data_IF_247870774045
#
_entry.id   IF_247870774045
#
_cell.length_a   1.000
_cell.length_b   1.000
_cell.length_c   1.000
_cell.angle_alpha   90.00
_cell.angle_beta   90.00
_cell.angle_gamma   90.00
#
_symmetry.space_group_name_H-M   'P 1'
#
loop_
_entity.id
_entity.type
_entity.pdbx_description
1 polymer ?
#
# COMPACT_ATOMS: atom_id res chain seq x y z
N UNK A 1 1.92 -31.15 2.70
CA UNK A 1 2.83 -30.84 1.51
C UNK A 1 1.96 -31.16 -0.06
N UNK A 2 0.93 -29.67 -0.24
CA UNK A 2 0.42 -29.83 -1.66
C UNK A 2 1.47 -30.05 -2.74
N UNK A 3 1.81 -30.99 -3.20
CA UNK A 3 2.78 -31.01 -4.02
C UNK A 3 3.37 -29.71 -5.56
N UNK A 4 3.78 -29.66 -5.92
CA UNK A 4 3.77 -28.54 -7.15
C UNK A 4 3.22 -28.41 -8.29
N UNK A 5 2.66 -29.97 -8.57
CA UNK A 5 1.77 -30.13 -9.58
C UNK A 5 0.38 -30.47 -9.32
N UNK A 6 0.24 -30.00 -7.75
CA UNK A 6 -1.07 -29.95 -7.60
C UNK A 6 -1.98 -28.24 -7.80
N UNK A 7 -0.31 -27.44 -7.73
CA UNK A 7 -0.64 -26.20 -7.77
C UNK A 7 -0.90 -25.57 -9.21
N UNK A 8 -0.11 -26.29 -10.18
CA UNK A 8 -0.25 -26.27 -11.43
C UNK A 8 -1.28 -26.77 -11.78
N UNK A 9 -1.99 -27.82 -11.70
CA UNK A 9 -3.45 -28.47 -11.78
C UNK A 9 -4.61 -27.06 -11.42
N UNK A 10 -4.33 -26.28 -10.05
CA UNK A 10 -5.57 -25.53 -9.77
C UNK A 10 -5.29 -24.39 -11.26
N UNK A 11 -4.36 -23.60 -11.81
CA UNK A 11 -3.97 -22.48 -12.65
C UNK A 11 -4.64 -23.63 -13.78
N UNK A 12 -4.02 -24.55 -13.99
CA UNK A 12 -4.46 -25.01 -15.61
C UNK A 12 -5.44 -26.03 -15.41
N UNK A 13 -6.29 -26.44 -15.35
CA UNK A 13 -7.23 -28.00 -15.05
C UNK A 13 -7.16 -28.88 -16.23
N UNK A 14 -6.94 -29.85 -15.79
CA UNK A 14 -7.20 -31.15 -17.20
C UNK A 14 -8.83 -31.00 -17.62
N UNK A 15 -9.06 -31.54 -18.90
CA UNK A 15 -10.21 -32.00 -19.11
C UNK A 15 -10.84 -32.95 -17.88
N UNK A 16 -10.56 -33.68 -17.52
CA UNK A 16 -10.49 -34.65 -16.45
C UNK A 16 -10.97 -33.85 -15.15
N UNK A 17 -10.39 -33.05 -14.76
CA UNK A 17 -10.69 -32.04 -13.35
C UNK A 17 -11.99 -31.49 -13.45
N UNK A 18 -12.16 -31.09 -15.12
CA UNK A 18 -13.82 -30.36 -15.09
C UNK A 18 -15.04 -31.35 -15.45
N UNK A 19 -14.81 -32.41 -15.51
CA UNK A 19 -15.66 -33.11 -16.18
C UNK A 19 -16.96 -33.69 -15.76
N UNK A 20 -17.03 -33.04 -14.45
CA UNK A 20 -18.29 -32.84 -13.55
C UNK A 20 -19.20 -31.89 -13.89
N UNK A 21 -18.43 -30.86 -14.64
CA UNK A 21 -19.46 -29.49 -15.46
C UNK A 21 -20.67 -30.44 -16.18
N UNK A 22 -20.15 -31.20 -16.93
CA UNK A 22 -20.96 -31.85 -17.98
C UNK A 22 -21.80 -33.31 -17.53
N UNK A 23 -21.95 -33.42 -15.99
CA UNK A 23 -22.71 -34.43 -15.55
C UNK A 23 -24.11 -34.18 -15.78
N UNK A 24 -24.31 -35.53 -16.17
CA UNK A 24 -26.41 -35.07 -16.14
C UNK A 24 -26.49 -35.12 -14.64
N UNK A 25 -25.74 -35.52 -13.05
CA UNK A 25 -26.47 -35.69 -12.16
C UNK A 25 -25.55 -34.21 -11.44
N UNK A 26 -26.46 -33.92 -10.84
CA UNK A 26 -25.80 -32.77 -9.85
C UNK A 26 -24.71 -33.02 -9.17
N UNK A 27 -23.42 -32.40 -8.81
CA UNK A 27 -22.70 -32.47 -7.99
C UNK A 27 -22.71 -32.63 -6.52
N UNK A 28 -22.24 -33.23 -5.71
CA UNK A 28 -23.08 -33.65 -4.29
C UNK A 28 -22.07 -32.31 -3.43
N UNK A 29 -22.57 -31.79 -2.79
CA UNK A 29 -22.20 -30.86 -1.61
C UNK A 29 -21.42 -31.28 -0.33
N UNK A 30 -20.44 -31.44 0.10
CA UNK A 30 -20.28 -31.75 1.23
C UNK A 30 -19.79 -30.38 2.15
N UNK A 31 -20.35 -29.91 3.18
CA UNK A 31 -19.99 -28.68 3.64
C UNK A 31 -19.20 -29.12 4.74
N UNK A 32 -18.25 -28.21 4.86
CA UNK A 32 -17.26 -28.57 6.21
C UNK A 32 -16.31 -26.99 6.02
N UNK A 33 -15.92 -27.03 7.18
CA UNK A 33 -15.26 -25.61 7.88
C UNK A 33 -13.82 -25.80 6.89
N UNK A 34 -13.68 -24.12 6.09
CA UNK A 34 -12.69 -23.93 5.09
C UNK A 34 -11.26 -24.12 5.96
N UNK A 35 -10.30 -24.73 5.79
CA UNK A 35 -9.43 -24.73 6.36
C UNK A 35 -7.78 -23.63 6.33
N UNK A 36 -7.47 -22.91 7.33
CA UNK A 36 -6.49 -21.92 7.47
C UNK A 36 -5.95 -21.60 6.56
N UNK A 37 -5.01 -20.83 6.03
CA UNK A 37 -4.23 -20.93 4.85
C UNK A 37 -2.53 -20.95 5.84
N UNK A 38 -2.84 -20.02 7.02
CA UNK A 38 -1.75 -20.76 7.77
C UNK A 38 -2.33 -21.58 9.00
N UNK A 39 -2.45 -22.59 9.25
CA UNK A 39 -2.27 -23.84 10.24
C UNK A 39 -2.60 -23.03 11.85
N UNK A 40 -3.47 -23.27 12.29
CA UNK A 40 -3.75 -22.77 13.90
C UNK A 40 -3.91 -21.08 13.24
N UNK A 41 -3.98 -20.35 12.71
CA UNK A 41 -4.26 -19.10 12.17
C UNK A 41 -5.79 -18.47 11.92
N UNK A 42 -6.98 -18.37 12.24
CA UNK A 42 -7.97 -18.41 11.29
C UNK A 42 -7.83 -17.23 10.17
N UNK A 43 -8.09 -17.30 9.08
CA UNK A 43 -8.03 -16.43 7.80
C UNK A 43 -9.11 -15.01 8.24
N UNK A 44 -9.89 -15.04 9.53
CA UNK A 44 -10.02 -13.52 9.21
C UNK A 44 -9.55 -12.78 10.48
N UNK A 45 -8.54 -13.48 11.35
CA UNK A 45 -7.71 -12.77 12.15
C UNK A 45 -6.06 -12.67 11.32
N UNK A 46 -5.86 -13.45 10.42
CA UNK A 46 -4.91 -12.99 9.75
C UNK A 46 -4.99 -11.99 8.42
N UNK A 47 -6.71 -11.72 8.26
CA UNK A 47 -6.74 -10.27 7.51
C UNK A 47 -6.58 -9.44 8.58
N UNK A 48 -6.35 -9.46 10.10
CA UNK A 48 -6.36 -8.14 10.60
C UNK A 48 -4.78 -7.95 10.95
N UNK A 49 -3.73 -9.17 11.01
CA UNK A 49 -2.29 -8.61 11.55
C UNK A 49 -1.83 -8.39 9.89
N UNK A 50 -1.94 -8.94 8.96
CA UNK A 50 -1.30 -8.95 7.75
C UNK A 50 -1.30 -7.43 7.51
N UNK A 51 -2.43 -6.67 7.21
CA UNK A 51 -2.26 -5.11 6.98
C UNK A 51 -1.46 -4.11 7.62
N UNK A 52 -0.97 -4.58 9.26
CA UNK A 52 -0.31 -3.94 9.94
C UNK A 52 1.04 -4.18 9.79
N UNK A 53 1.64 -5.71 9.22
CA UNK A 53 2.69 -6.25 9.12
C UNK A 53 3.37 -5.71 7.76
N UNK A 54 2.34 -5.23 7.21
CA UNK A 54 2.64 -4.86 5.80
C UNK A 54 2.79 -3.28 5.37
N UNK A 55 2.15 -2.59 6.59
CA UNK A 55 2.52 -1.24 7.56
C UNK A 55 3.94 -0.74 7.39
N UNK A 56 4.16 -1.88 8.50
CA UNK A 56 5.79 -1.64 8.84
C UNK A 56 6.23 -1.76 8.01
N UNK A 57 6.04 -2.95 7.26
CA UNK A 57 7.55 -3.80 6.37
C UNK A 57 7.74 -2.45 5.28
N UNK A 58 6.63 -1.77 4.65
CA UNK A 58 6.79 -1.22 3.41
C UNK A 58 7.10 0.55 4.31
N UNK A 59 6.59 1.02 5.20
CA UNK A 59 6.98 1.75 5.68
C UNK A 59 8.73 2.04 6.32
N UNK A 60 9.14 0.68 6.77
CA UNK A 60 10.52 0.44 7.09
C UNK A 60 11.05 0.47 5.52
N UNK A 61 10.86 0.27 4.27
CA UNK A 61 11.32 -0.16 3.21
C UNK A 61 12.01 1.61 2.73
N UNK A 62 10.60 2.26 2.73
CA UNK A 62 11.15 3.60 2.25
C UNK A 62 11.66 4.30 3.31
N UNK A 63 11.69 3.99 4.44
CA UNK A 63 12.68 4.74 5.57
C UNK A 63 14.05 4.25 5.48
N UNK A 64 14.70 3.43 5.27
CA UNK A 64 15.82 2.44 4.97
C UNK A 64 16.31 3.40 3.21
N UNK A 65 15.68 3.60 2.34
CA UNK A 65 15.84 4.41 0.96
C UNK A 65 16.05 5.35 1.60
N UNK A 66 15.28 6.04 2.42
CA UNK A 66 16.02 7.63 2.45
C UNK A 66 16.64 7.73 3.53
N UNK A 67 17.14 7.03 4.53
CA UNK A 67 18.51 7.25 5.34
C UNK A 67 19.92 7.00 4.65
N UNK A 68 19.49 5.57 4.09
CA UNK A 68 20.78 5.85 3.18
C UNK A 68 20.80 5.96 1.57
N UNK A 69 19.96 7.22 1.39
CA UNK A 69 20.01 8.29 0.06
C UNK A 69 19.93 7.26 -0.63
N UNK A 70 19.25 6.25 -1.40
CA UNK A 70 19.25 4.81 -2.19
C UNK A 70 18.69 5.18 -3.59
N UNK A 71 17.70 6.41 -3.35
CA UNK A 71 17.11 6.94 -5.02
C UNK A 71 16.79 8.17 -4.81
N UNK A 72 18.03 9.25 -4.12
CA UNK A 72 17.94 10.31 -3.82
C UNK A 72 17.20 11.32 -5.95
N UNK A 73 17.89 10.77 -6.86
CA UNK A 73 17.32 11.04 -7.96
C UNK A 73 15.69 11.29 -8.19
N UNK A 74 14.85 10.57 -7.43
CA UNK A 74 13.80 10.03 -7.65
C UNK A 74 12.62 11.03 -5.98
N UNK A 75 13.36 11.50 -5.36
CA UNK A 75 12.99 12.36 -4.71
C UNK A 75 12.42 13.56 -4.53
N UNK A 76 10.95 13.42 -4.20
CA UNK A 76 9.63 14.81 -4.28
C UNK A 76 10.41 16.04 -3.00
N UNK A 77 10.92 15.79 -2.06
CA UNK A 77 11.61 16.87 -1.21
C UNK A 77 12.73 16.18 -0.77
N UNK A 78 13.76 17.29 -0.63
CA UNK A 78 15.11 16.85 0.55
C UNK A 78 14.71 16.66 2.20
N UNK A 79 15.47 15.49 2.40
CA UNK A 79 15.12 15.03 3.77
C UNK A 79 15.34 15.81 4.81
N UNK A 80 15.95 17.70 4.31
CA UNK A 80 16.23 18.96 5.48
C UNK A 80 14.86 19.21 5.65
N UNK A 81 14.27 19.23 4.36
CA UNK A 81 12.95 20.10 4.20
C UNK A 81 11.66 19.11 5.26
N UNK A 82 11.63 18.05 4.86
CA UNK A 82 10.80 17.13 5.72
C UNK A 82 11.01 16.87 7.19
N UNK A 83 12.32 17.47 7.92
CA UNK A 83 12.74 17.88 9.13
C UNK A 83 12.18 19.18 9.29
N UNK A 84 12.45 20.40 8.53
CA UNK A 84 12.14 21.29 9.07
C UNK A 84 10.84 22.04 8.53
N UNK A 85 10.23 21.35 8.02
CA UNK A 85 8.70 21.50 7.05
C UNK A 85 7.39 21.16 8.29
N UNK A 86 7.89 19.86 8.30
CA UNK A 86 6.80 19.23 9.38
C UNK A 86 6.93 19.47 10.72
N UNK A 87 5.51 19.58 11.37
CA UNK A 87 5.34 20.58 12.65
C UNK A 87 5.23 19.32 13.85
N UNK A 88 5.84 17.96 13.18
CA UNK A 88 5.69 16.82 14.14
C UNK A 88 6.71 15.44 14.22
N UNK A 89 7.58 15.22 15.10
CA UNK A 89 8.66 14.88 15.22
C UNK A 89 7.76 13.14 14.77
N UNK A 90 9.12 12.32 14.15
CA UNK A 90 8.86 11.01 13.84
C UNK A 90 8.01 10.17 14.98
N UNK A 91 8.68 10.67 16.16
CA UNK A 91 7.88 9.44 17.26
C UNK A 91 6.61 9.60 17.74
N UNK A 92 5.77 11.15 17.45
CA UNK A 92 4.98 11.30 17.81
C UNK A 92 4.24 10.31 16.57
N UNK A 93 4.53 10.51 15.41
CA UNK A 93 3.90 9.80 14.04
C UNK A 93 3.92 8.54 14.79
N UNK A 94 5.02 7.78 15.05
CA UNK A 94 4.67 6.23 15.52
C UNK A 94 3.98 6.22 16.56
N UNK A 95 3.82 6.81 17.52
CA UNK A 95 2.93 6.47 17.82
C UNK A 95 1.50 6.70 18.04
N UNK A 96 0.91 7.41 17.09
CA UNK A 96 -0.20 7.79 16.87
C UNK A 96 -0.08 6.78 15.98
N UNK A 97 0.27 6.26 15.07
CA UNK A 97 -0.27 4.90 14.42
C UNK A 97 -0.35 3.82 14.81
N UNK A 98 0.69 3.67 15.90
CA UNK A 98 0.35 2.36 16.77
C UNK A 98 -0.74 2.61 17.69
N UNK A 99 -1.25 3.91 18.08
CA UNK A 99 -2.97 3.92 18.67
C UNK A 99 -4.17 3.52 17.79
N UNK A 100 -3.89 4.19 16.21
CA UNK A 100 -4.52 3.91 15.33
C UNK A 100 -4.98 2.40 15.09
N UNK A 101 -3.76 1.33 14.86
CA UNK A 101 -3.18 -0.05 14.46
C UNK A 101 -4.31 -0.55 15.97
N UNK A 102 -4.28 -0.66 16.94
CA UNK A 102 -4.64 -0.59 18.13
C UNK A 102 -6.09 -0.25 17.80
N UNK A 103 -6.90 0.97 17.68
CA UNK A 103 -8.44 0.86 17.64
C UNK A 103 -8.45 0.00 16.91
N UNK A 104 -7.85 0.25 15.39
CA UNK A 104 -8.16 -0.70 14.01
C UNK A 104 -8.48 -2.55 14.34
N UNK A 105 -7.61 -2.67 15.20
CA UNK A 105 -7.47 -4.18 15.29
C UNK A 105 -8.47 -4.70 16.44
N UNK A 106 -9.03 -3.68 16.88
CA UNK A 106 -9.79 -4.22 18.16
C UNK A 106 -11.07 -3.86 17.94
N UNK A 107 -12.07 -2.88 16.33
CA UNK A 107 -12.85 -2.92 15.49
C UNK A 107 -13.00 -3.51 14.65
N UNK A 108 -11.73 -4.43 13.94
CA UNK A 108 -11.79 -5.83 13.48
C UNK A 108 -11.84 -6.91 14.15
N UNK A 109 -11.31 -6.80 15.24
CA UNK A 109 -11.53 -8.23 16.16
C UNK A 109 -13.15 -8.16 16.55
N UNK A 110 -13.55 -7.69 16.84
CA UNK A 110 -15.59 -7.19 17.19
C UNK A 110 -15.94 -7.70 15.85
N UNK A 111 -15.74 -7.38 14.41
CA UNK A 111 -16.11 -7.67 13.28
C UNK A 111 -15.98 -9.13 13.02
N UNK A 112 -14.75 -9.47 13.34
CA UNK A 112 -14.55 -10.80 13.00
C UNK A 112 -15.38 -12.26 14.11
N UNK A 113 -15.91 -11.23 15.02
CA UNK A 113 -16.67 -12.14 15.69
C UNK A 113 -18.15 -12.35 15.39
N UNK A 114 -18.10 -11.32 14.98
CA UNK A 114 -19.41 -10.89 13.98
C UNK A 114 -19.86 -12.01 12.84
N UNK A 115 -18.76 -12.14 12.12
CA UNK A 115 -18.60 -12.89 10.98
C UNK A 115 -19.11 -14.67 10.90
N UNK A 116 -19.62 -15.10 9.80
CA UNK A 116 -20.05 -16.17 10.26
C UNK A 116 -18.83 -17.23 9.52
N UNK A 117 -18.28 -18.73 10.49
CA UNK A 117 -16.84 -19.18 10.13
C UNK A 117 -17.33 -19.94 8.59
N UNK A 118 -16.05 -19.29 7.89
CA UNK A 118 -15.85 -19.55 6.15
C UNK A 118 -16.16 -21.24 6.05
N UNK A 119 -17.05 -21.83 5.53
CA UNK A 119 -17.26 -22.94 5.02
C UNK A 119 -16.64 -23.38 3.08
N UNK A 120 -16.36 -24.65 3.00
CA UNK A 120 -16.26 -24.92 1.71
C UNK A 120 -16.78 -26.43 1.30
N UNK A 121 -16.39 -26.73 0.14
CA UNK A 121 -17.29 -28.82 -0.48
C UNK A 121 -18.51 -27.94 -0.72
N UNK A 122 -18.63 -27.04 -1.42
CA UNK A 122 -19.93 -26.68 -2.69
C UNK A 122 -20.14 -25.86 -4.12
N UNK A 123 -18.09 -25.80 -4.51
CA UNK A 123 -17.57 -24.96 -5.32
C UNK A 123 -17.90 -25.83 -6.86
N UNK A 124 -17.75 -27.32 -6.32
CA UNK A 124 -18.42 -28.11 -7.92
C UNK A 124 -19.74 -28.03 -8.10
N UNK A 125 -20.36 -27.91 -7.00
CA UNK A 125 -21.94 -27.52 -7.18
C UNK A 125 -22.16 -26.00 -7.69
N UNK A 126 -21.71 -25.60 -7.18
CA UNK A 126 -21.95 -23.88 -7.53
C UNK A 126 -21.79 -23.91 -9.22
N UNK A 127 -20.67 -24.28 -9.48
CA UNK A 127 -19.85 -24.12 -11.04
C UNK A 127 -20.92 -24.89 -11.76
N UNK A 128 -21.13 -26.06 -11.48
CA UNK A 128 -22.25 -26.93 -12.15
C UNK A 128 -23.90 -25.77 -12.20
N UNK A 129 -24.00 -25.65 -11.26
CA UNK A 129 -25.45 -24.55 -11.39
C UNK A 129 -25.14 -23.49 -12.03
N UNK A 130 -24.33 -22.96 -12.15
CA UNK A 130 -23.94 -21.65 -12.94
C UNK A 130 -23.73 -21.89 -14.57
N UNK A 131 -23.01 -23.21 -14.61
CA UNK A 131 -23.04 -23.71 -16.22
C UNK A 131 -25.05 -24.21 -16.69
N UNK A 132 -25.78 -24.83 -15.87
CA UNK A 132 -26.88 -25.38 -15.91
C UNK A 132 -27.95 -24.35 -16.12
N UNK A 133 -27.93 -23.02 -15.36
CA UNK A 133 -28.56 -21.74 -15.21
C UNK A 133 -28.61 -21.26 -16.92
N UNK A 134 -30.05 -20.83 -17.10
CA UNK A 134 -30.45 -19.90 -18.36
C UNK A 134 -29.62 -18.48 -17.76
N UNK A 135 -29.23 -18.07 -16.96
CA UNK A 135 -28.70 -16.99 -16.41
C UNK A 135 -27.65 -15.98 -17.79
N UNK A 136 -28.26 -14.94 -17.95
CA UNK A 136 -26.85 -14.01 -18.41
C UNK A 136 -25.17 -14.51 -18.18
N UNK A 137 -25.10 -14.19 -17.51
CA UNK A 137 -23.51 -14.55 -17.00
C UNK A 137 -23.12 -15.92 -17.82
N UNK A 138 -24.30 -17.56 -17.65
CA UNK A 138 -23.98 -18.60 -18.42
C UNK A 138 -24.03 -18.18 -20.03
N UNK A 139 -24.61 -17.20 -20.28
CA UNK A 139 -24.74 -17.04 -22.00
C UNK A 139 -23.20 -16.23 -22.58
N UNK A 140 -23.13 -15.47 -21.62
CA UNK A 140 -21.58 -14.45 -21.48
C UNK A 140 -19.97 -15.53 -21.60
N UNK A 141 -20.40 -16.82 -21.08
CA UNK A 141 -19.24 -17.60 -20.30
C UNK A 141 -19.39 -18.62 -21.07
N UNK A 142 -20.58 -18.47 -22.57
CA UNK A 142 -19.98 -19.52 -23.35
C UNK A 142 -20.78 -21.08 -22.99
N UNK A 143 -21.32 -21.40 -22.11
CA UNK A 143 -21.44 -22.61 -21.59
C UNK A 143 -20.40 -23.35 -21.44
N UNK A 144 -18.71 -22.90 -21.69
CA UNK A 144 -17.09 -23.36 -21.68
C UNK A 144 -17.12 -23.81 -20.11
N UNK A 145 -16.45 -24.96 -20.02
CA UNK A 145 -16.46 -25.48 -18.96
C UNK A 145 -15.19 -24.38 -18.00
N UNK A 146 -13.73 -24.33 -18.88
CA UNK A 146 -12.87 -23.46 -18.65
C UNK A 146 -13.09 -21.85 -18.23
N UNK A 147 -13.76 -21.11 -19.34
CA UNK A 147 -14.24 -20.17 -18.68
C UNK A 147 -15.35 -19.86 -17.11
N UNK A 148 -16.21 -20.81 -17.27
CA UNK A 148 -17.10 -20.91 -15.96
C UNK A 148 -15.66 -21.32 -14.83
N UNK A 149 -14.68 -22.13 -14.60
CA UNK A 149 -13.80 -22.68 -13.94
C UNK A 149 -13.44 -21.36 -13.54
N UNK A 150 -12.59 -20.68 -14.41
CA UNK A 150 -11.67 -18.90 -14.39
C UNK A 150 -12.58 -18.23 -13.94
N UNK A 151 -13.53 -18.01 -14.26
CA UNK A 151 -15.07 -17.33 -13.89
C UNK A 151 -14.78 -17.54 -12.18
N UNK A 152 -15.52 -18.12 -11.59
CA UNK A 152 -15.75 -18.75 -10.62
C UNK A 152 -14.96 -18.41 -9.64
N UNK A 153 -13.06 -19.22 -10.26
CA UNK A 153 -12.41 -19.33 -9.05
C UNK A 153 -11.35 -18.23 -8.65
N UNK A 154 -11.38 -17.05 -10.17
CA UNK A 154 -10.15 -16.01 -10.20
C UNK A 154 -11.58 -14.66 -10.22
N UNK A 155 -12.35 -14.68 -11.32
CA UNK A 155 -12.72 -13.56 -12.01
C UNK A 155 -13.82 -13.05 -10.84
N UNK A 156 -15.47 -13.92 -10.25
CA UNK A 156 -15.35 -13.34 -9.02
C UNK A 156 -14.80 -12.65 -8.14
N UNK A 157 -13.55 -13.27 -7.45
CA UNK A 157 -12.87 -12.50 -6.26
C UNK A 157 -12.28 -11.29 -6.84
N UNK A 158 -12.21 -11.29 -8.49
CA UNK A 158 -10.87 -9.94 -8.89
C UNK A 158 -12.15 -8.70 -9.02
N UNK A 159 -12.83 -9.25 -9.42
CA UNK A 159 -14.17 -8.24 -9.16
C UNK A 159 -14.73 -7.46 -8.23
N UNK A 160 -15.03 -8.53 -6.75
CA UNK A 160 -15.34 -8.09 -5.83
C UNK A 160 -14.26 -7.45 -5.13
N UNK A 161 -12.68 -7.53 -5.51
CA UNK A 161 -11.93 -6.79 -5.00
C UNK A 161 -11.92 -5.32 -5.74
N UNK A 162 -12.30 -5.06 -7.13
CA UNK A 162 -12.72 -4.18 -7.75
C UNK A 162 -13.66 -3.16 -7.19
N UNK A 163 -14.13 -3.55 -6.54
CA UNK A 163 -15.74 -2.74 -6.31
C UNK A 163 -15.48 -3.06 -4.78
N UNK A 164 -14.24 -3.65 -4.02
CA UNK A 164 -13.97 -2.92 -2.97
C UNK A 164 -13.15 -1.37 -3.05
N UNK A 165 -12.44 -1.49 -3.90
CA UNK A 165 -11.60 -0.39 -4.19
C UNK A 165 -12.31 0.50 -4.19
N UNK A 166 -13.29 0.67 -5.55
CA UNK A 166 -14.23 2.12 -5.59
C UNK A 166 -15.15 1.96 -4.44
N UNK A 167 -15.70 1.32 -3.16
CA UNK A 167 -16.16 1.44 -2.03
C UNK A 167 -15.12 2.59 -1.34
N UNK A 168 -14.06 2.24 -1.33
CA UNK A 168 -12.79 2.48 -0.42
C UNK A 168 -12.77 3.99 -0.87
N UNK A 169 -12.62 3.88 -2.19
CA UNK A 169 -12.70 5.80 -3.02
C UNK A 169 -13.46 6.49 -2.93
N UNK A 170 -14.50 6.11 -3.14
CA UNK A 170 -16.00 6.87 -2.79
C UNK A 170 -16.26 7.33 -1.37
N UNK A 171 -15.60 6.20 -0.62
CA UNK A 171 -15.82 6.78 0.81
C UNK A 171 -14.90 7.63 1.43
N UNK A 172 -13.51 7.28 1.02
CA UNK A 172 -12.36 8.04 1.46
C UNK A 172 -12.74 9.81 0.96
N UNK A 173 -12.81 9.45 -0.65
CA UNK A 173 -12.70 11.05 -1.15
C UNK A 173 -13.69 11.93 -1.25
N UNK A 174 -15.33 11.35 -0.39
CA UNK A 174 -16.67 12.10 0.37
C UNK A 174 -15.88 12.98 1.70
N UNK A 175 -15.57 12.08 2.53
CA UNK A 175 -15.56 12.49 3.73
C UNK A 175 -13.65 13.09 3.76
N UNK A 176 -13.04 12.71 3.11
CA UNK A 176 -11.91 13.84 3.21
C UNK A 176 -12.31 15.04 2.55
N UNK A 177 -12.73 15.27 1.59
CA UNK A 177 -13.37 16.87 1.01
C UNK A 177 -13.85 17.38 2.12
N UNK A 178 -15.14 16.63 2.36
CA UNK A 178 -15.69 17.07 3.47
C UNK A 178 -15.20 17.79 4.70
N UNK A 179 -14.10 16.82 5.24
CA UNK A 179 -12.95 17.34 6.21
C UNK A 179 -12.75 18.78 5.87
N UNK A 180 -12.33 18.97 4.36
CA UNK A 180 -11.80 20.16 3.82
C UNK A 180 -12.41 21.19 3.79
N UNK A 181 -14.27 20.97 3.53
CA UNK A 181 -14.40 22.48 2.95
C UNK A 181 -15.30 22.69 4.47
N UNK A 182 -15.28 21.44 5.54
CA UNK A 182 -15.92 22.27 6.53
C UNK A 182 -14.77 22.41 7.50
N UNK A 183 -14.57 23.57 7.77
CA UNK A 183 -13.77 24.43 8.46
C UNK A 183 -13.42 24.13 10.15
N UNK A 184 -14.56 23.43 10.74
CA UNK A 184 -14.89 22.74 11.85
C UNK A 184 -13.97 21.42 11.47
N UNK A 185 -14.86 20.74 10.81
CA UNK A 185 -13.97 19.46 10.60
C UNK A 185 -12.28 19.53 10.75
N UNK A 186 -12.22 20.58 9.33
CA UNK A 186 -10.60 20.45 8.83
C UNK A 186 -10.02 20.55 10.42
N UNK A 187 -10.59 21.72 11.26
CA UNK A 187 -9.09 21.53 12.54
C UNK A 187 -9.69 21.27 13.41
N UNK A 188 -10.49 20.27 13.63
CA UNK A 188 -10.58 19.55 14.63
C UNK A 188 -9.85 17.86 14.06
N UNK A 189 -10.09 17.69 12.76
CA UNK A 189 -9.67 16.25 12.70
C UNK A 189 -8.66 16.49 11.79
N UNK A 190 -8.97 16.88 11.00
CA UNK A 190 -7.91 16.62 9.29
C UNK A 190 -6.41 17.26 9.39
N UNK A 191 -6.49 18.45 9.85
CA UNK A 191 -5.38 19.69 10.14
C UNK A 191 -4.49 18.94 10.68
N UNK A 192 -4.56 17.97 11.79
CA UNK A 192 -3.54 17.19 12.55
C UNK A 192 -2.76 16.33 11.19
N UNK A 193 -3.32 15.92 10.43
CA UNK A 193 -2.54 14.90 9.40
C UNK A 193 -1.59 16.24 8.06
N UNK A 194 -2.31 17.56 7.96
CA UNK A 194 -1.58 18.24 7.50
C UNK A 194 -0.81 18.91 8.05
N UNK A 195 -0.22 18.45 9.74
CA UNK A 195 0.73 18.93 10.09
C UNK A 195 2.51 18.28 9.58
N UNK A 196 1.63 16.92 8.60
CA UNK A 196 3.25 16.76 8.03
C UNK A 196 3.00 17.44 6.47
N UNK A 197 3.51 18.42 6.31
CA UNK A 197 3.58 19.19 5.26
C UNK A 197 4.39 18.62 4.07
N UNK A 198 5.13 17.85 4.16
CA UNK A 198 6.09 17.22 3.40
C UNK A 198 5.53 16.00 3.86
N UNK A 199 4.61 14.71 3.16
CA UNK A 199 4.38 13.69 3.25
C UNK A 199 5.78 13.24 2.99
N UNK A 200 5.73 11.44 4.35
CA UNK A 200 7.09 10.66 4.05
C UNK A 200 5.68 9.11 4.63
N UNK A 201 6.53 7.73 4.28
CA UNK A 201 5.91 6.62 4.35
C UNK A 201 5.11 6.35 5.27
N UNK A 202 5.93 6.58 6.58
CA UNK A 202 5.40 6.40 7.99
C UNK A 202 3.83 7.61 8.22
N UNK A 203 4.17 8.61 7.88
CA UNK A 203 3.29 9.82 7.85
C UNK A 203 1.82 9.05 7.02
N UNK A 204 1.77 7.92 6.21
CA UNK A 204 0.71 7.39 5.95
C UNK A 204 -0.55 7.14 6.76
N UNK A 205 -0.56 7.10 7.86
CA UNK A 205 -1.44 6.53 8.90
C UNK A 205 -1.22 7.80 10.20
N UNK A 206 -0.73 8.89 10.37
CA UNK A 206 -0.65 9.97 11.43
C UNK A 206 -1.99 10.35 10.71
N UNK A 207 -3.02 10.65 11.58
CA UNK A 207 -4.68 10.96 11.37
C UNK A 207 -5.00 11.29 13.21
N UNK A 208 -6.11 12.01 13.22
CA UNK A 208 -7.06 11.89 14.62
C UNK A 208 -7.25 10.58 14.65
N UNK A 209 -7.23 10.06 15.90
CA UNK A 209 -8.25 8.68 15.80
C UNK A 209 -9.37 8.18 15.74
N UNK A 210 -10.09 9.63 15.46
CA UNK A 210 -11.42 9.86 15.06
C UNK A 210 -11.90 9.63 13.30
N UNK A 211 -10.72 9.85 12.77
CA UNK A 211 -10.64 10.18 11.60
C UNK A 211 -10.08 9.12 10.64
N UNK A 212 -9.21 8.43 11.35
CA UNK A 212 -8.53 7.43 10.82
C UNK A 212 -9.77 5.84 11.01
N UNK A 213 -9.91 6.02 12.41
CA UNK A 213 -11.31 4.97 12.73
C UNK A 213 -12.13 5.06 11.55
N UNK A 214 -12.58 6.73 10.93
CA UNK A 214 -13.96 6.70 9.97
C UNK A 214 -13.42 6.46 8.30
N UNK A 215 -12.14 7.23 8.22
CA UNK A 215 -11.78 6.95 7.36
C UNK A 215 -11.40 5.49 6.61
N UNK A 216 -10.28 5.17 7.53
CA UNK A 216 -9.69 3.70 7.17
C UNK A 216 -10.35 2.53 7.71
N UNK A 217 -10.83 2.33 8.96
CA UNK A 217 -11.77 1.41 9.60
C UNK A 217 -13.23 1.18 8.66
N UNK A 218 -13.77 2.29 9.07
CA UNK A 218 -15.37 1.90 8.48
C UNK A 218 -15.02 1.92 7.16
N UNK A 219 -14.66 2.54 6.23
CA UNK A 219 -14.48 2.65 4.87
C UNK A 219 -13.82 1.27 4.45
N UNK A 220 -12.84 0.23 5.34
CA UNK A 220 -12.69 -1.06 4.68
C UNK A 220 -13.24 -1.89 5.13
N UNK A 221 -14.31 -2.00 6.42
CA UNK A 221 -15.93 -2.75 6.51
C UNK A 221 -16.50 -2.63 5.72
N UNK A 222 -16.93 -1.59 5.54
CA UNK A 222 -18.10 -0.52 4.51
C UNK A 222 -17.84 -1.68 3.13
N UNK A 223 -16.62 -1.97 2.49
CA UNK A 223 -15.98 -2.61 1.16
C UNK A 223 -15.93 -4.04 1.84
N UNK A 224 -16.10 -4.16 2.46
CA UNK A 224 -16.33 -5.86 3.01
C UNK A 224 -17.48 -6.04 3.10
N UNK A 225 -18.02 -5.22 3.74
CA UNK A 225 -19.18 -5.94 4.06
C UNK A 225 -20.51 -6.14 2.59
N UNK A 226 -20.29 -4.57 2.19
CA UNK A 226 -21.09 -4.19 0.84
C UNK A 226 -20.94 -5.70 -0.60
N UNK A 227 -19.55 -5.20 -0.68
CA UNK A 227 -18.76 -6.43 -1.43
C UNK A 227 -19.03 -7.98 -1.12
N UNK A 228 -19.18 -8.40 0.01
CA UNK A 228 -19.38 -9.75 0.42
C UNK A 228 -18.18 -10.16 0.15
N UNK A 229 -17.12 -9.77 0.76
CA UNK A 229 -15.80 -10.29 1.20
C UNK A 229 -15.29 -11.11 1.74
N UNK A 230 -14.80 -12.59 1.06
CA UNK A 230 -14.57 -13.70 2.53
C UNK A 230 -13.47 -12.85 3.04
N UNK A 231 -13.11 -13.82 4.60
CA UNK A 231 -12.10 -13.30 4.81
C UNK A 231 -10.82 -13.26 3.79
N UNK A 232 -10.12 -14.35 3.07
CA UNK A 232 -9.07 -13.58 2.08
C UNK A 232 -9.18 -13.01 1.26
N UNK A 233 -10.58 -12.78 0.99
CA UNK A 233 -10.66 -11.73 -0.32
C UNK A 233 -10.60 -10.36 0.56
N UNK A 234 -10.58 -10.16 1.91
CA UNK A 234 -10.15 -9.07 3.05
C UNK A 234 -8.58 -9.05 3.01
N UNK A 235 -8.46 -9.88 2.99
CA UNK A 235 -6.77 -9.94 3.35
C UNK A 235 -6.05 -9.58 1.85
N UNK A 236 -6.40 -9.73 0.74
CA UNK A 236 -6.00 -9.01 -0.21
C UNK A 236 -6.32 -7.47 -0.28
N UNK A 237 -7.56 -7.26 -0.01
CA UNK A 237 -7.77 -5.63 -0.46
C UNK A 237 -7.28 -5.08 0.62
N UNK A 238 -7.01 -5.52 1.86
CA UNK A 238 -6.88 -4.52 3.44
C UNK A 238 -5.48 -4.34 2.97
N UNK A 239 -4.12 -5.19 2.93
CA UNK A 239 -3.16 -5.52 2.63
C UNK A 239 -2.52 -4.82 1.18
N UNK A 240 -3.12 -4.79 0.13
CA UNK A 240 -2.91 -3.23 -0.84
C UNK A 240 -3.78 -2.55 -0.66
N UNK A 241 -4.73 -2.12 0.07
CA UNK A 241 -4.98 -0.36 0.23
C UNK A 241 -3.99 -0.01 1.00
N UNK A 242 -3.58 -0.33 2.08
CA UNK A 242 -2.30 0.16 3.12
C UNK A 242 -0.93 0.28 2.33
N UNK A 243 -0.75 -1.08 1.73
CA UNK A 243 0.76 -0.11 0.58
C UNK A 243 0.21 0.91 -0.38
N UNK A 244 -1.04 1.10 -0.60
CA UNK A 244 -1.52 1.90 -1.71
C UNK A 244 -1.38 3.21 -0.94
N UNK A 245 -1.52 3.40 0.55
CA UNK A 245 -1.43 4.40 1.08
C UNK A 245 -0.30 5.09 1.28
N UNK A 246 1.13 3.76 1.73
CA UNK A 246 1.98 3.85 2.60
C UNK A 246 3.07 4.81 0.92
N UNK A 247 2.52 3.80 0.23
CA UNK A 247 3.35 4.41 -1.15
C UNK A 247 2.80 6.13 -1.64
N UNK A 248 1.99 6.70 -1.27
CA UNK A 248 0.90 7.59 -1.83
C UNK A 248 1.59 8.46 -1.12
N UNK A 249 2.25 8.06 0.15
CA UNK A 249 3.37 9.45 1.35
C UNK A 249 4.54 9.13 1.11
N UNK A 250 5.02 7.95 0.22
CA UNK A 250 6.44 7.62 0.33
C UNK A 250 7.47 8.43 0.06
N UNK A 251 7.35 10.15 -0.26
CA UNK A 251 7.62 11.01 -0.90
C UNK A 251 8.49 10.75 -2.03
N UNK A 252 8.61 9.26 -2.69
CA UNK A 252 9.34 9.25 -3.70
C UNK A 252 8.60 9.52 -5.05
N UNK A 253 8.74 9.88 -6.47
CA UNK A 253 8.29 9.53 -7.55
C UNK A 253 9.27 7.92 -8.51
N UNK A 254 8.90 7.21 -7.63
CA UNK A 254 9.75 5.97 -8.93
C UNK A 254 9.46 5.28 -10.41
N UNK A 255 9.92 5.84 -10.87
CA UNK A 255 9.50 5.04 -12.46
C UNK A 255 8.84 4.04 -12.55
N UNK A 256 9.31 3.13 -11.67
CA UNK A 256 9.37 1.34 -11.90
C UNK A 256 8.07 0.83 -10.65
N UNK A 257 7.98 1.58 -9.59
CA UNK A 257 6.45 1.55 -8.97
C UNK A 257 5.85 1.08 -9.58
N UNK A 258 5.26 -0.48 -9.10
CA UNK A 258 3.69 -0.71 -9.68
C UNK A 258 2.24 0.23 -9.24
N UNK A 259 2.17 0.36 -8.16
CA UNK A 259 1.90 1.39 -7.82
C UNK A 259 1.25 2.65 -8.47
N UNK A 260 2.33 3.44 -8.88
CA UNK A 260 2.37 4.79 -9.64
C UNK A 260 2.36 4.66 -10.87
N UNK A 261 2.75 3.49 -11.28
CA UNK A 261 2.38 2.97 -12.71
C UNK A 261 1.03 2.76 -13.13
N UNK A 262 0.09 1.94 -12.54
CA UNK A 262 -0.99 1.79 -12.80
C UNK A 262 -2.02 2.48 -11.84
N UNK A 263 -2.01 3.41 -10.79
CA UNK A 263 -3.01 3.80 -10.46
C UNK A 263 -2.55 5.37 -9.80
N UNK A 264 -3.41 6.79 -10.87
CA UNK A 264 -3.56 7.92 -11.21
C UNK A 264 -2.89 8.63 -9.91
N UNK A 265 -3.80 8.03 -8.90
CA UNK A 265 -3.52 8.85 -7.41
C UNK A 265 -2.06 8.20 -7.06
N UNK A 266 -1.01 8.87 -6.93
CA UNK A 266 0.15 8.73 -6.46
C UNK A 266 1.05 10.22 -5.46
N UNK A 267 2.20 9.33 -5.59
CA UNK A 267 3.14 10.24 -4.09
C UNK A 267 2.87 11.36 -4.62
N UNK A 268 3.10 11.99 -5.95
CA UNK A 268 2.98 13.53 -6.55
C UNK A 268 1.69 13.91 -6.21
N UNK A 269 0.47 13.43 -6.85
CA UNK A 269 -0.57 13.87 -6.43
C UNK A 269 -1.02 14.61 -4.98
N UNK A 270 -0.89 13.60 -4.15
CA UNK A 270 -0.78 13.43 -3.23
C UNK A 270 0.05 14.43 -1.98
N UNK A 271 1.01 14.39 -2.93
CA UNK A 271 1.80 15.77 -2.09
C UNK A 271 1.72 16.89 -2.57
N UNK A 272 0.51 17.10 -3.82
CA UNK A 272 0.55 18.54 -3.70
C UNK A 272 -0.47 19.03 -3.13
N UNK A 273 -1.69 18.28 -2.66
CA UNK A 273 -2.62 18.21 -1.93
C UNK A 273 -2.16 18.70 -0.33
N UNK A 274 -1.04 18.26 0.04
CA UNK A 274 -0.54 18.51 1.42
C UNK A 274 -0.25 20.14 1.06
N UNK A 275 0.20 20.33 -0.13
CA UNK A 275 1.13 21.69 -0.05
C UNK A 275 -0.27 22.84 0.22
N UNK A 276 0.09 23.89 0.38
CA UNK A 276 -0.76 24.87 0.93
C UNK A 276 -1.47 25.64 -0.01
N UNK A 277 -0.80 25.36 -1.86
CA UNK A 277 -1.49 25.75 -2.84
C UNK A 277 -2.73 24.99 -3.41
N UNK A 278 -2.77 23.50 -3.09
CA UNK A 278 -3.06 22.44 -3.70
C UNK A 278 -4.07 21.83 -2.11
N UNK A 279 -4.06 22.50 -1.35
CA UNK A 279 -4.91 21.78 0.04
C UNK A 279 -6.61 21.73 -0.19
N UNK A 280 -6.30 22.42 -1.39
CA UNK A 280 -8.15 22.49 -1.73
C UNK A 280 -8.69 21.80 -3.15
N UNK A 281 -7.77 20.82 -3.57
CA UNK A 281 -7.46 20.06 -4.52
C UNK A 281 -7.10 18.43 -4.34
N UNK A 282 -7.14 17.64 -5.21
CA UNK A 282 -7.11 16.40 -5.29
C UNK A 282 -6.66 15.73 -3.68
N UNK A 283 -8.70 15.16 -4.03
CA UNK A 283 -8.95 15.02 -2.49
C UNK A 283 -9.42 13.10 -2.77
N UNK A 284 -8.99 12.70 -4.10
CA UNK A 284 -9.07 11.50 -4.09
C UNK A 284 -7.85 10.28 -3.32
N UNK A 285 -8.33 9.10 -2.85
CA UNK A 285 -7.63 8.54 -2.04
C UNK A 285 -8.42 7.09 -2.03
N UNK A 286 -7.72 5.85 -1.83
CA UNK A 286 -5.85 6.08 -2.06
C UNK A 286 -5.83 5.44 -3.75
N UNK A 287 -6.94 5.31 -4.57
CA UNK A 287 -6.58 4.56 -5.96
C UNK A 287 -6.46 5.37 -7.27
N UNK A 288 -7.92 5.40 -7.63
CA UNK A 288 -8.21 6.86 -8.55
C UNK A 288 -8.38 8.20 -8.35
N UNK A 289 -8.21 9.07 -9.51
CA UNK A 289 -8.90 10.20 -9.63
C UNK A 289 -9.78 10.77 -9.87
N UNK A 290 -10.81 10.10 -10.40
CA UNK A 290 -12.11 10.08 -11.05
C UNK A 290 -13.11 11.12 -10.43
N UNK A 291 -13.08 10.95 -8.97
CA UNK A 291 -13.71 11.71 -8.33
C UNK A 291 -13.99 13.10 -8.35
N UNK A 292 -12.19 13.50 -8.21
CA UNK A 292 -11.67 14.94 -8.46
C UNK A 292 -12.13 15.58 -9.91
N UNK A 293 -12.04 14.39 -10.61
CA UNK A 293 -12.64 15.32 -11.88
C UNK A 293 -14.23 15.24 -12.04
N UNK A 294 -14.70 14.36 -11.39
CA UNK A 294 -16.20 14.82 -11.82
C UNK A 294 -16.79 15.77 -10.55
N UNK A 295 -15.83 15.97 -9.50
CA UNK A 295 -16.70 16.83 -8.66
C UNK A 295 -15.34 18.70 -9.12
N UNK A 296 -14.73 18.34 -10.21
CA UNK A 296 -13.58 19.61 -10.26
C UNK A 296 -12.69 19.88 -9.31
N UNK A 297 -12.64 19.14 -8.82
CA UNK A 297 -11.27 19.82 -7.83
C UNK A 297 -9.76 19.17 -7.73
N UNK A 298 -9.61 18.23 -9.51
CA UNK A 298 -7.87 18.50 -9.69
C UNK A 298 -7.53 19.70 -9.51
N UNK A 299 -6.05 19.38 -8.91
CA UNK A 299 -5.39 20.71 -9.40
C UNK A 299 -5.41 20.67 -10.71
N UNK A 300 -5.22 22.18 -11.01
CA UNK A 300 -4.94 23.10 -12.58
C UNK A 300 -3.93 22.49 -13.15
N UNK A 301 -2.81 22.96 -12.36
CA UNK A 301 -1.08 22.81 -12.54
C UNK A 301 -0.63 21.83 -12.59
N UNK A 302 -0.96 20.55 -12.12
CA UNK A 302 -0.39 19.43 -12.04
C UNK A 302 1.04 18.69 -12.76
N UNK A 303 0.71 19.33 -14.83
CA UNK A 303 1.60 18.93 -16.05
C UNK A 303 2.78 20.15 -15.33
N UNK A 304 2.60 20.83 -15.03
CA UNK A 304 3.65 22.79 -15.01
C UNK A 304 4.32 22.24 -13.64
N UNK A 305 3.85 21.27 -12.39
CA UNK A 305 4.24 21.07 -11.05
C UNK A 305 5.02 19.77 -11.13
N UNK A 306 4.69 19.19 -11.87
CA UNK A 306 5.39 17.68 -12.44
C UNK A 306 7.02 18.00 -12.82
N UNK A 307 6.50 18.99 -13.74
CA UNK A 307 7.99 19.40 -14.77
C UNK A 307 8.86 19.97 -13.80
N UNK A 308 8.35 21.07 -13.30
CA UNK A 308 8.84 21.95 -11.77
C UNK A 308 9.57 21.11 -11.22
N UNK A 309 9.12 20.20 -10.30
CA UNK A 309 9.73 19.36 -9.87
C UNK A 309 10.42 17.94 -9.87
N UNK A 310 10.38 17.46 -10.88
CA UNK A 310 11.63 16.88 -11.88
C UNK A 310 12.62 17.65 -12.19
N UNK A 311 12.69 18.90 -12.78
CA UNK A 311 13.92 19.71 -12.56
C UNK A 311 14.31 20.28 -11.07
N UNK A 312 14.05 20.35 -10.69
CA UNK A 312 14.61 20.31 -8.89
C UNK A 312 14.90 19.40 -8.58
N UNK A 313 14.67 17.84 -8.82
CA UNK A 313 15.29 17.24 -7.93
C UNK A 313 16.27 16.59 -9.12
N UNK A 314 15.61 16.57 -10.48
CA UNK A 314 17.69 16.42 -10.97
C UNK A 314 18.53 17.75 -10.52
N UNK A 315 18.71 18.64 -10.07
CA UNK A 315 19.62 19.53 -10.04
C UNK A 315 19.66 19.22 -8.39
N UNK A 316 19.08 19.39 -7.74
CA UNK A 316 19.09 18.69 -6.29
C UNK A 316 20.15 17.42 -6.29
N UNK A 317 19.73 16.33 -6.92
CA UNK A 317 20.64 15.04 -7.44
C UNK A 317 21.49 15.35 -7.53
N UNK A 318 22.28 16.30 -8.95
CA UNK A 318 23.50 16.68 -9.35
C UNK A 318 24.43 17.72 -7.75
N UNK A 319 23.82 18.84 -7.43
CA UNK A 319 24.44 19.05 -5.94
C UNK A 319 24.49 17.74 -5.16
N UNK A 320 23.85 16.59 -4.70
CA UNK A 320 24.30 15.39 -3.73
C UNK A 320 25.18 14.78 -4.45
N UNK A 321 25.37 14.60 -5.54
CA UNK A 321 26.41 13.94 -6.24
C UNK A 321 27.52 15.07 -6.25
N UNK A 322 27.76 16.00 -6.50
CA UNK A 322 28.63 16.87 -6.22
C UNK A 322 29.01 16.96 -4.63
N UNK A 323 28.57 17.07 -3.56
CA UNK A 323 28.65 17.05 -2.52
C UNK A 323 29.61 15.45 -1.99
N UNK A 324 29.11 14.54 -2.29
CA UNK A 324 29.61 13.08 -2.38
C UNK A 324 30.91 12.93 -2.87
N UNK A 325 31.20 13.40 -4.09
CA UNK A 325 32.53 13.58 -4.50
C UNK A 325 33.63 14.22 -4.02
N UNK A 326 32.98 15.30 -3.16
CA UNK A 326 34.22 15.84 -2.34
C UNK A 326 34.28 15.25 -0.95
N UNK A 327 33.26 14.77 -0.51
CA UNK A 327 33.22 13.76 0.64
C UNK A 327 34.37 13.11 0.58
N UNK A 328 34.55 12.25 -0.47
CA UNK A 328 34.98 10.57 -1.19
C UNK A 328 36.81 11.18 -1.22
N UNK A 329 36.49 12.63 -1.84
CA UNK A 329 38.04 13.00 -2.59
C UNK A 329 38.84 13.84 -0.55
N UNK A 330 37.84 13.86 -0.18
CA UNK A 330 38.11 14.74 1.67
C UNK A 330 38.91 13.42 2.26
N UNK A 331 38.09 12.27 2.39
CA UNK A 331 38.64 10.77 3.04
C UNK A 331 39.56 10.27 2.14
N UNK A 332 39.55 10.34 1.12
CA UNK A 332 41.52 9.82 0.14
C UNK A 332 42.81 10.85 0.65
N UNK A 333 42.12 11.55 0.79
CA UNK A 333 43.01 12.98 0.94
C UNK A 333 43.60 12.44 2.92
N UNK A 334 42.32 12.66 3.88
CA UNK A 334 42.84 12.50 5.13
C UNK A 334 43.67 11.07 5.50
N UNK A 335 43.29 9.69 4.53
CA UNK A 335 43.06 8.81 4.75
C UNK A 335 45.25 8.57 4.26
N UNK A 336 45.28 8.92 3.02
CA UNK A 336 46.80 9.71 2.46
C UNK A 336 47.54 10.09 3.87
N UNK A 337 47.14 11.41 4.18
CA UNK A 337 47.91 11.99 5.59
C UNK A 337 48.08 10.73 6.58
N UNK A 338 47.32 10.39 7.27
CA UNK A 338 46.79 9.00 7.94
C UNK A 338 48.29 7.81 7.72
N UNK A 339 48.10 7.65 6.87
CA UNK A 339 49.49 6.65 5.91
C UNK A 339 50.52 7.23 6.02
N UNK A 340 50.59 8.49 5.47
CA UNK A 340 52.53 9.27 5.66
C UNK A 340 52.44 9.56 6.95
N UNK A 341 51.77 9.85 7.53
CA UNK A 341 52.18 9.84 9.11
C UNK A 341 52.33 8.57 9.93
N UNK A 342 51.94 7.78 9.53
CA UNK A 342 52.08 6.25 10.56
C UNK A 342 53.17 6.08 9.31
N UNK A 343 53.80 5.99 8.11
CA UNK A 343 54.95 5.60 7.82
C UNK A 343 56.39 6.73 8.00
N UNK A 344 56.11 8.00 8.45
CA UNK A 344 56.98 8.60 8.94
C UNK A 344 57.49 8.83 10.09
N UNK A 345 56.61 8.05 11.16
CA UNK A 345 56.19 7.70 12.27
C UNK A 345 57.48 6.52 12.36
N UNK A 346 57.66 5.29 10.95
CA UNK A 346 58.20 4.02 11.84
C UNK A 346 59.82 4.23 10.65
N UNK A 347 60.30 5.65 10.47
CA UNK A 347 61.29 5.85 9.89
C UNK A 347 62.53 6.97 10.98
N UNK A 348 61.94 6.99 12.43
CA UNK A 348 62.91 7.10 13.21
C UNK A 348 64.07 6.20 13.47
N UNK A 349 65.55 6.41 13.01
CA UNK A 349 66.64 5.49 13.02
C UNK A 349 66.93 5.13 14.71
N UNK A 350 66.94 4.47 15.20
CA UNK A 350 67.30 3.87 16.23
C UNK A 350 68.62 4.00 16.47
N UNK A 351 68.77 5.26 17.24
CA UNK A 351 70.06 6.10 17.68
C UNK A 351 70.37 7.25 18.72
N UNK A 352 69.73 6.50 20.02
CA UNK A 352 70.44 7.03 21.28
C UNK A 352 70.00 5.76 22.21
N UNK A 353 70.69 4.68 22.27
CA UNK A 353 70.83 4.23 23.33
C UNK A 353 71.98 3.31 23.47
N UNK A 354 73.39 4.21 23.25
CA UNK A 354 74.57 3.26 24.27
C UNK A 354 75.81 3.96 24.23
N UNK A 355 75.66 4.34 25.60
CA UNK A 355 77.18 4.91 26.17
C UNK A 355 77.56 6.38 26.31
#
# INVERSE_FOLDING_TARGET
MTSISSIFSYFIPSPSDLSFLNSKIEPAVNIHKQHDLIEGIPDGILALILPVLVYWTYSTFFHIVDIYHLAEKYRIHPSEEVLSRNKVSLSIVIRDVISQHIIQSIAGFVFYKLEPTPMTGFEKNDMWNLKNSNSILNLILLNNNYLIYFYYNFATSFFKILIGFLIIDTWQFNLHRLMHINKYLYKRFHSRHHRLYVPYAFGALFNDPVEGFLLDTVGAGLASLIGNLTPRENIILYCFSTMKTVDDHCGYSLPFDLFQIFFPNNSLYHDIHHQHFGIKSNFSQPFFTFWDNLFGTTYHGFDSYKEEQKQITLDKYKQFLKERKQIRVKSEISNHQDIKEYSDSDDEPDSKKKN
#
